data_IF_229646199475
#
_entry.id   IF_229646199475
#
_cell.length_a   1.000
_cell.length_b   1.000
_cell.length_c   1.000
_cell.angle_alpha   90.00
_cell.angle_beta   90.00
_cell.angle_gamma   90.00
#
_symmetry.space_group_name_H-M   'P 1'
#
loop_
_entity.id
_entity.type
_entity.pdbx_description
1 polymer ?
#
# COMPACT_ATOMS: atom_id res chain seq x y z
N UNK A 1 -17.63 0.71 -22.16
CA UNK A 1 -17.36 -0.43 -20.91
C UNK A 1 -17.02 -1.86 -21.61
N UNK A 2 -16.66 -2.14 -22.39
CA UNK A 2 -16.68 -3.51 -23.02
C UNK A 2 -16.48 -4.74 -22.13
N UNK A 3 -17.43 -5.07 -22.01
CA UNK A 3 -17.70 -6.24 -21.15
C UNK A 3 -16.72 -7.46 -21.65
N UNK A 4 -15.21 -7.96 -20.46
CA UNK A 4 -14.59 -8.91 -20.29
C UNK A 4 -14.61 -9.92 -21.22
N UNK A 5 -13.78 -10.67 -21.98
CA UNK A 5 -14.53 -11.90 -22.98
C UNK A 5 -14.50 -13.32 -22.32
N UNK A 6 -14.61 -13.18 -21.25
CA UNK A 6 -14.63 -14.40 -20.26
C UNK A 6 -15.27 -14.52 -19.06
N UNK A 7 -16.42 -14.83 -18.59
CA UNK A 7 -17.07 -14.60 -17.32
C UNK A 7 -16.65 -15.20 -16.12
N UNK A 8 -15.93 -16.64 -16.99
CA UNK A 8 -15.15 -17.68 -16.27
C UNK A 8 -14.19 -17.45 -15.15
N UNK A 9 -13.28 -16.69 -16.48
CA UNK A 9 -11.65 -15.84 -15.50
C UNK A 9 -11.80 -14.94 -14.62
N UNK A 10 -12.68 -13.93 -14.56
CA UNK A 10 -13.30 -13.47 -12.97
C UNK A 10 -13.58 -13.76 -11.43
N UNK A 11 -14.26 -15.12 -12.34
CA UNK A 11 -14.23 -16.06 -11.44
C UNK A 11 -13.38 -17.05 -10.65
N UNK A 12 -12.61 -17.58 -11.41
CA UNK A 12 -11.31 -18.09 -11.36
C UNK A 12 -10.48 -17.08 -10.33
N UNK A 13 -9.96 -16.38 -11.26
CA UNK A 13 -9.34 -14.95 -10.53
C UNK A 13 -9.95 -15.21 -8.88
N UNK A 14 -10.79 -14.11 -8.41
CA UNK A 14 -11.62 -14.44 -7.27
C UNK A 14 -11.40 -15.59 -6.29
N UNK A 15 -11.69 -16.63 -7.10
CA UNK A 15 -11.76 -17.92 -6.24
C UNK A 15 -9.97 -18.08 -5.69
N UNK A 16 -9.32 -17.56 -6.56
CA UNK A 16 -7.41 -18.06 -6.53
C UNK A 16 -7.26 -16.88 -5.21
N UNK A 17 -7.87 -15.11 -5.37
CA UNK A 17 -7.16 -14.46 -4.49
C UNK A 17 -7.70 -14.99 -2.96
N UNK A 18 -9.28 -16.01 -2.91
CA UNK A 18 -9.73 -16.21 -1.68
C UNK A 18 -9.33 -17.38 -1.07
N UNK A 19 -8.38 -17.81 -1.56
CA UNK A 19 -7.19 -19.15 -1.55
C UNK A 19 -6.31 -18.94 -1.24
N UNK A 20 -5.43 -17.80 -1.10
CA UNK A 20 -4.34 -17.15 -0.37
C UNK A 20 -4.76 -16.84 0.92
N UNK A 21 -3.32 -17.64 1.15
CA UNK A 21 -3.40 -17.22 3.04
C UNK A 21 -3.29 -16.02 2.92
N UNK A 22 -3.72 -15.33 4.24
CA UNK A 22 -4.51 -13.80 4.43
C UNK A 22 -2.73 -13.14 4.21
N UNK A 23 -1.26 -13.44 5.06
CA UNK A 23 0.03 -12.78 4.75
C UNK A 23 -0.43 -12.71 3.02
N UNK A 24 -0.59 -13.61 2.34
CA UNK A 24 -0.34 -13.54 0.73
C UNK A 24 -0.75 -12.70 0.16
N UNK A 25 -2.14 -12.68 1.04
CA UNK A 25 -3.13 -11.46 0.09
C UNK A 25 -2.66 -9.87 0.34
N UNK A 26 -2.50 -9.93 1.66
CA UNK A 26 -1.45 -8.18 2.23
C UNK A 26 -0.17 -8.38 1.05
N UNK A 27 0.74 -8.75 0.99
CA UNK A 27 2.10 -8.85 -0.09
C UNK A 27 1.43 -8.64 -1.64
N UNK A 28 0.38 -9.68 -2.04
CA UNK A 28 -0.26 -9.04 -2.91
C UNK A 28 -1.03 -7.77 -3.64
N UNK A 29 -1.97 -7.14 -2.22
CA UNK A 29 -2.44 -5.93 -2.16
C UNK A 29 -1.75 -4.85 -2.31
N UNK A 30 -0.27 -4.95 -1.72
CA UNK A 30 1.26 -4.27 -1.45
C UNK A 30 1.07 -4.18 -3.37
N UNK A 31 1.23 -5.57 -3.96
CA UNK A 31 1.70 -5.09 -5.61
C UNK A 31 1.07 -4.40 -5.79
N UNK A 32 -0.55 -5.02 -5.92
CA UNK A 32 -1.57 -3.88 -6.52
C UNK A 32 -1.68 -2.66 -6.57
N UNK A 33 -1.56 -2.09 -4.92
CA UNK A 33 -1.30 -0.81 -4.75
C UNK A 33 -0.40 0.52 -5.77
N UNK A 34 0.81 -0.19 -6.47
CA UNK A 34 1.77 0.99 -7.53
C UNK A 34 0.73 0.63 -8.48
N UNK A 35 -0.46 -0.36 -9.00
CA UNK A 35 -1.33 0.31 -10.22
C UNK A 35 -2.19 1.16 -9.47
N UNK A 36 -2.31 1.40 -8.53
CA UNK A 36 -3.52 2.58 -7.95
C UNK A 36 -2.81 3.66 -8.02
N UNK A 37 -1.66 4.08 -8.12
CA UNK A 37 -0.60 5.16 -8.10
C UNK A 37 -0.18 5.57 -6.82
N UNK A 38 0.28 4.38 -5.86
CA UNK A 38 0.88 4.28 -4.65
C UNK A 38 2.40 3.99 -4.79
N UNK A 39 3.19 5.40 -4.63
CA UNK A 39 4.55 4.97 -4.80
C UNK A 39 5.35 4.86 -3.36
N UNK A 40 6.32 4.34 -3.03
CA UNK A 40 7.22 3.74 -1.71
C UNK A 40 6.32 3.20 -0.71
N UNK A 41 5.82 2.23 -1.48
CA UNK A 41 4.72 1.00 -0.66
C UNK A 41 5.50 0.21 -0.05
N UNK A 42 5.54 0.18 1.16
CA UNK A 42 6.05 -0.98 2.42
C UNK A 42 4.45 -1.90 2.85
N UNK A 43 4.95 -3.03 3.09
CA UNK A 43 3.70 -3.76 3.67
C UNK A 43 4.00 -4.33 5.14
N UNK A 44 3.38 -3.87 5.83
CA UNK A 44 3.81 -3.92 7.67
C UNK A 44 3.58 -5.11 7.80
N UNK A 45 4.24 -5.84 8.93
CA UNK A 45 3.75 -7.40 9.22
C UNK A 45 3.25 -7.17 10.77
N UNK A 46 3.00 -6.50 11.00
CA UNK A 46 2.54 -6.81 12.95
C UNK A 46 2.08 -5.16 13.27
N UNK A 47 0.54 -4.95 13.07
CA UNK A 47 0.55 -3.39 13.85
C UNK A 47 -0.75 -3.15 15.30
N UNK A 48 -0.20 -3.65 16.49
CA UNK A 48 -0.85 -3.11 17.14
C UNK A 48 -1.38 -1.33 17.02
N UNK A 49 -1.05 -1.39 15.92
CA UNK A 49 -2.07 0.60 15.47
C UNK A 49 -3.15 0.19 15.03
N UNK A 50 -4.27 -1.03 15.01
CA UNK A 50 -5.31 -1.01 14.55
C UNK A 50 -5.62 -1.27 13.36
N UNK A 51 -4.67 -1.60 12.45
CA UNK A 51 -4.59 -2.20 11.35
C UNK A 51 -4.14 -1.81 10.13
N UNK A 52 -2.92 -1.22 9.84
CA UNK A 52 -2.27 -0.48 8.92
C UNK A 52 -1.21 -1.91 8.34
N UNK A 53 -2.03 -2.41 7.28
CA UNK A 53 -1.30 -3.45 6.41
C UNK A 53 -0.26 -3.22 5.44
N UNK A 54 -0.46 -2.03 5.24
CA UNK A 54 0.79 -1.45 4.42
C UNK A 54 0.68 0.01 4.43
N UNK A 55 1.53 1.00 3.97
CA UNK A 55 1.89 2.04 3.60
C UNK A 55 2.09 2.70 2.55
N UNK A 56 1.95 4.08 2.12
CA UNK A 56 2.64 5.15 0.97
C UNK A 56 2.70 6.02 0.46
N UNK A 57 3.06 6.34 -0.56
CA UNK A 57 2.11 7.80 -1.12
C UNK A 57 1.58 7.90 -1.51
N UNK A 58 0.21 8.36 -2.05
CA UNK A 58 -0.52 8.84 -3.01
C UNK A 58 -0.25 9.67 -3.59
N UNK A 59 0.49 9.75 -5.15
CA UNK A 59 0.94 10.36 -6.17
C UNK A 59 0.18 11.02 -7.22
N UNK A 60 0.25 12.61 -7.89
CA UNK A 60 -0.25 12.63 -8.93
C UNK A 60 0.52 11.72 -9.88
N UNK A 61 -0.24 11.57 -11.27
CA UNK A 61 0.37 11.24 -12.18
C UNK A 61 1.53 12.46 -12.71
N UNK A 62 1.99 13.70 -12.24
CA UNK A 62 2.81 14.65 -12.10
C UNK A 62 3.58 14.98 -11.33
N UNK A 63 3.89 13.85 -10.58
CA UNK A 63 4.20 14.04 -9.25
C UNK A 63 4.67 15.28 -8.40
N UNK A 64 3.51 16.20 -8.64
CA UNK A 64 3.39 17.46 -7.98
C UNK A 64 2.83 17.02 -6.24
N UNK A 65 2.19 16.22 -5.83
CA UNK A 65 1.41 16.21 -4.88
C UNK A 65 1.40 14.75 -4.59
N UNK A 66 1.65 14.71 -3.34
CA UNK A 66 2.22 13.56 -2.49
C UNK A 66 1.25 13.51 -1.09
N UNK A 67 0.32 12.23 -0.85
CA UNK A 67 -0.14 12.64 0.36
C UNK A 67 -0.02 11.01 1.15
N UNK A 68 0.32 11.29 1.89
CA UNK A 68 0.48 10.27 3.28
C UNK A 68 -0.63 9.27 3.32
N UNK A 69 -0.85 8.22 2.93
CA UNK A 69 -1.43 7.08 2.97
C UNK A 69 -1.60 6.07 3.28
N UNK A 70 -2.31 5.54 4.40
CA UNK A 70 -2.48 4.35 5.04
C UNK A 70 -3.29 3.18 4.25
N UNK A 71 -2.85 1.77 4.52
CA UNK A 71 -3.84 0.48 3.85
C UNK A 71 -4.02 -0.25 4.67
N UNK A 72 -5.23 -0.86 4.43
CA UNK A 72 -6.15 -1.93 5.54
C UNK A 72 -6.31 -3.09 3.81
N UNK A 73 -5.92 -4.47 4.65
CA UNK A 73 -6.12 -5.47 3.27
C UNK A 73 -6.68 -6.65 4.37
N UNK A 74 -8.38 -6.71 4.08
CA UNK A 74 -9.01 -7.56 4.97
C UNK A 74 -9.34 -8.78 3.41
N UNK A 75 -9.23 -10.02 3.77
CA UNK A 75 -9.43 -11.45 2.92
C UNK A 75 -10.49 -11.78 3.46
N UNK A 76 -12.10 -11.47 3.09
CA UNK A 76 -13.59 -11.36 4.11
C UNK A 76 -14.09 -12.62 2.58
N UNK A 77 -14.78 -13.08 3.14
CA UNK A 77 -15.86 -13.63 2.41
C UNK A 77 -17.14 -12.94 2.51
N UNK A 78 -17.57 -12.88 3.71
CA UNK A 78 -18.73 -11.38 4.36
C UNK A 78 -18.31 -10.05 3.82
N UNK A 79 -19.67 -8.65 3.42
CA UNK A 79 -19.32 -8.19 3.37
C UNK A 79 -18.36 -7.40 4.60
N UNK A 80 -18.09 -6.25 4.38
CA UNK A 80 -16.95 -5.37 5.03
C UNK A 80 -18.01 -4.21 5.99
N UNK A 81 -18.00 -4.01 7.45
CA UNK A 81 -19.45 -3.48 8.10
C UNK A 81 -18.49 -2.38 8.80
N UNK A 82 -19.35 -1.56 9.48
CA UNK A 82 -18.93 0.11 9.20
C UNK A 82 -17.90 0.17 10.63
N UNK A 83 -17.53 -1.04 11.77
CA UNK A 83 -17.07 -1.44 12.28
C UNK A 83 -15.33 -0.93 11.98
N UNK A 84 -15.44 -2.27 11.12
CA UNK A 84 -13.68 -2.13 10.62
C UNK A 84 -13.63 -0.63 10.42
N UNK A 85 -14.49 -0.16 9.50
CA UNK A 85 -14.07 1.46 8.77
C UNK A 85 -13.97 2.43 9.91
N UNK A 86 -14.67 2.40 11.26
CA UNK A 86 -14.49 2.92 12.07
C UNK A 86 -13.04 2.87 12.95
N UNK A 87 -12.69 1.63 12.93
CA UNK A 87 -11.48 1.00 13.95
C UNK A 87 -10.28 1.41 12.72
N UNK A 88 -10.18 0.96 11.39
CA UNK A 88 -9.56 1.78 10.57
C UNK A 88 -9.02 3.43 10.28
N UNK A 89 -10.44 4.05 10.22
CA UNK A 89 -9.97 5.62 10.59
C UNK A 89 -9.39 6.07 11.95
N UNK A 90 -9.55 5.30 13.11
CA UNK A 90 -9.02 5.61 14.35
C UNK A 90 -7.52 5.53 13.96
N UNK A 91 -7.50 3.87 13.87
CA UNK A 91 -5.69 3.84 13.09
C UNK A 91 -4.85 4.92 12.36
N UNK A 92 -5.73 6.00 11.13
CA UNK A 92 -5.25 6.65 9.94
C UNK A 92 -4.74 7.80 10.93
N UNK A 93 -5.37 8.36 12.26
CA UNK A 93 -5.09 9.89 13.02
C UNK A 93 -4.52 10.16 13.22
N UNK A 94 -3.79 11.60 13.15
CA UNK A 94 -2.51 11.85 13.48
C UNK A 94 -1.85 11.69 12.51
N UNK A 95 -1.38 10.75 11.47
CA UNK A 95 -0.23 9.74 10.97
C UNK A 95 -0.81 10.10 9.55
N UNK A 96 -1.88 9.53 8.93
CA UNK A 96 -1.99 9.17 7.48
C UNK A 96 -3.35 10.47 7.37
N UNK A 97 -3.27 10.82 5.82
CA UNK A 97 -4.08 12.13 5.13
C UNK A 97 -4.72 11.39 4.70
N UNK A 98 -4.70 9.91 4.61
CA UNK A 98 -5.79 9.43 3.69
C UNK A 98 -6.08 7.99 3.76
N UNK A 99 -6.52 7.13 3.56
CA UNK A 99 -6.86 5.59 4.04
C UNK A 99 -7.35 4.83 2.74
N UNK A 100 -6.44 3.87 2.19
CA UNK A 100 -7.23 2.60 1.35
C UNK A 100 -7.57 1.55 2.14
N UNK A 101 -8.86 0.63 1.90
CA UNK A 101 -9.07 -0.24 2.39
C UNK A 101 -9.64 -1.46 1.36
N UNK A 102 -8.79 -2.23 1.44
CA UNK A 102 -9.09 -3.94 0.07
C UNK A 102 -9.59 -4.63 1.00
N UNK A 103 -10.52 -5.23 0.11
CA UNK A 103 -10.94 -6.35 0.61
C UNK A 103 -11.75 -7.09 -0.31
N UNK A 104 -11.67 -8.93 -0.46
CA UNK A 104 -11.92 -9.81 -1.39
C UNK A 104 -14.01 -9.60 -1.66
N UNK A 105 -14.13 -9.31 -0.80
CA UNK A 105 -15.71 -9.17 -0.15
C UNK A 105 -16.07 -7.37 -1.12
N UNK A 106 -17.79 -7.50 -0.74
CA UNK A 106 -18.13 -6.35 -1.19
C UNK A 106 -17.96 -5.40 0.30
N UNK A 107 -18.78 -3.96 0.63
CA UNK A 107 -18.83 -3.13 1.49
C UNK A 107 -20.36 -2.86 1.67
N UNK A 108 -20.99 -3.02 3.32
CA UNK A 108 -21.75 -2.53 3.35
C UNK A 108 -22.30 -1.18 3.07
N UNK A 109 -24.00 -0.61 3.33
CA UNK A 109 -23.99 0.72 2.58
C UNK A 109 -23.76 1.77 3.49
N UNK A 110 -23.52 1.14 5.15
CA UNK A 110 -23.31 2.28 6.06
C UNK A 110 -21.79 1.61 6.17
N UNK A 111 -21.08 1.58 5.59
CA UNK A 111 -19.44 1.38 5.61
C UNK A 111 -19.25 1.87 4.78
N UNK A 112 -19.80 2.19 3.62
CA UNK A 112 -19.32 2.91 2.77
C UNK A 112 -19.69 3.91 2.94
N UNK A 113 -20.93 4.63 2.52
CA UNK A 113 -20.83 6.01 3.70
C UNK A 113 -20.09 6.49 4.53
N UNK A 114 -19.89 5.34 5.67
CA UNK A 114 -18.39 5.94 6.63
C UNK A 114 -17.37 6.16 6.29
N UNK A 115 -16.82 5.54 5.18
CA UNK A 115 -15.56 5.52 4.42
C UNK A 115 -15.63 7.33 3.72
N UNK A 116 -16.54 7.04 3.15
CA UNK A 116 -16.37 8.33 2.23
C UNK A 116 -16.44 9.66 3.14
N UNK A 117 -17.36 9.95 4.07
CA UNK A 117 -17.87 10.75 5.50
C UNK A 117 -16.81 11.23 6.03
N UNK A 118 -15.66 10.31 6.06
CA UNK A 118 -14.56 10.31 7.24
C UNK A 118 -13.55 11.12 6.89
N UNK A 119 -12.88 11.49 7.56
CA UNK A 119 -11.42 12.01 8.13
C UNK A 119 -10.39 11.91 9.05
N UNK A 120 -9.81 11.62 8.51
CA UNK A 120 -9.34 11.16 7.04
C UNK A 120 -10.38 10.25 6.22
N UNK A 121 -10.23 10.48 4.39
CA UNK A 121 -11.10 9.73 3.72
C UNK A 121 -10.57 8.80 3.57
N UNK A 122 -11.48 7.72 3.77
CA UNK A 122 -10.84 6.30 2.82
C UNK A 122 -11.47 5.71 1.92
N UNK A 123 -10.94 5.58 0.57
CA UNK A 123 -11.32 5.05 -0.61
C UNK A 123 -11.48 3.63 -0.09
N UNK A 124 -12.65 3.02 -0.64
CA UNK A 124 -12.54 1.63 -0.68
C UNK A 124 -12.81 1.20 -1.61
N UNK A 125 -11.77 -0.69 -1.86
CA UNK A 125 -11.84 -1.12 -2.86
C UNK A 125 -11.94 -2.25 -2.82
N UNK A 126 -13.42 -2.87 -3.59
CA UNK A 126 -13.79 -4.07 -3.45
C UNK A 126 -13.43 -5.40 -3.94
N UNK A 127 -13.86 -6.73 -3.98
CA UNK A 127 -13.28 -7.87 -4.61
C UNK A 127 -13.39 -7.64 -5.95
N UNK A 128 -14.49 -7.10 -6.29
CA UNK A 128 -14.72 -7.03 -8.34
C UNK A 128 -13.80 -5.43 -8.66
N UNK A 129 -13.54 -4.73 -7.91
CA UNK A 129 -12.35 -3.70 -8.61
C UNK A 129 -11.30 -4.32 -8.03
N UNK A 130 -11.08 -5.30 -7.04
CA UNK A 130 -9.51 -5.73 -7.10
C UNK A 130 -9.39 -6.96 -8.34
N UNK A 131 -10.35 -7.53 -8.95
CA UNK A 131 -10.41 -8.53 -10.37
C UNK A 131 -10.39 -7.33 -11.07
N UNK A 132 -11.26 -6.30 -11.21
CA UNK A 132 -10.83 -5.16 -12.48
C UNK A 132 -9.66 -4.84 -12.44
N UNK A 133 -9.15 -4.53 -11.58
CA UNK A 133 -7.55 -4.10 -11.88
C UNK A 133 -6.48 -4.62 -12.16
N UNK A 134 -6.78 -5.93 -11.89
CA UNK A 134 -6.02 -7.14 -12.06
C UNK A 134 -6.16 -7.61 -14.27
N UNK A 135 -7.59 -7.66 -14.25
CA UNK A 135 -7.77 -7.61 -15.55
C UNK A 135 -7.08 -6.68 -16.71
N UNK A 136 -7.59 -5.35 -16.13
CA UNK A 136 -6.76 -4.11 -17.10
C UNK A 136 -5.37 -4.33 -16.88
N UNK A 137 -4.29 -4.44 -15.91
CA UNK A 137 -3.15 -4.58 -15.98
C UNK A 137 -2.73 -6.30 -15.92
N UNK A 138 -3.43 -6.95 -16.52
CA UNK A 138 -2.80 -8.47 -16.74
C UNK A 138 -2.26 -8.97 -15.80
N UNK A 139 -2.83 -8.52 -14.19
CA UNK A 139 -1.75 -9.51 -13.76
C UNK A 139 -2.37 -11.23 -13.21
N UNK A 140 -1.33 -12.04 -12.76
CA UNK A 140 -1.98 -13.22 -12.84
C UNK A 140 -2.83 -13.65 -13.75
N UNK A 141 -2.46 -13.16 -15.31
CA UNK A 141 -2.96 -13.96 -16.38
C UNK A 141 -2.44 -14.31 -17.39
N UNK A 142 -1.68 -15.48 -18.30
CA UNK A 142 -0.72 -15.98 -18.71
C UNK A 142 -1.76 -15.47 -19.48
N UNK A 143 -0.67 -15.13 -20.66
CA UNK A 143 -0.84 -14.30 -21.72
C UNK A 143 -0.24 -16.05 -22.99
N UNK A 144 -1.35 -16.90 -23.59
CA UNK A 144 -1.40 -17.84 -24.46
C UNK A 144 -1.90 -16.88 -25.68
N UNK A 145 -0.93 -16.23 -26.68
CA UNK A 145 -1.28 -16.09 -27.99
C UNK A 145 -2.69 -16.48 -28.61
N UNK A 146 -3.66 -15.87 -28.78
CA UNK A 146 -4.95 -16.46 -29.65
C UNK A 146 -6.27 -16.98 -28.45
N UNK A 147 -6.04 -17.25 -27.19
CA UNK A 147 -6.49 -17.69 -26.37
C UNK A 147 -7.34 -16.48 -25.20
N UNK A 148 -8.30 -16.79 -24.72
CA UNK A 148 -8.74 -16.22 -23.60
C UNK A 148 -7.75 -16.75 -22.01
N UNK A 149 -6.94 -15.74 -21.71
CA UNK A 149 -5.58 -15.95 -21.16
C UNK A 149 -6.24 -17.10 -19.68
N UNK A 150 -5.23 -17.96 -19.33
CA UNK A 150 -5.37 -18.53 -18.00
C UNK A 150 -4.86 -17.76 -16.60
N UNK A 151 -5.43 -18.18 -15.97
CA UNK A 151 -4.66 -17.68 -14.38
C UNK A 151 -3.11 -18.45 -14.52
N UNK A 152 -1.84 -17.61 -14.22
CA UNK A 152 -0.88 -17.21 -13.64
C UNK A 152 -0.53 -18.18 -12.32
N UNK A 153 -0.45 -19.34 -12.19
CA UNK A 153 -0.08 -19.54 -10.83
C UNK A 153 1.08 -19.93 -10.22
N UNK A 154 1.99 -19.15 -10.98
CA UNK A 154 3.17 -18.68 -10.60
C UNK A 154 3.13 -17.81 -10.55
N UNK A 155 2.50 -16.42 -10.81
CA UNK A 155 2.35 -15.05 -10.36
C UNK A 155 1.63 -15.71 -8.79
N UNK A 156 0.30 -15.99 -8.68
CA UNK A 156 -0.19 -16.46 -7.43
C UNK A 156 0.61 -17.14 -6.26
N UNK A 157 1.16 -17.71 -7.09
CA UNK A 157 2.61 -18.81 -6.03
C UNK A 157 3.35 -18.01 -5.31
N UNK A 158 4.20 -17.06 -5.81
CA UNK A 158 5.00 -16.10 -5.76
C UNK A 158 4.77 -15.59 -3.89
N UNK A 159 3.94 -15.24 -3.91
CA UNK A 159 3.29 -14.11 -2.87
C UNK A 159 2.78 -15.41 -1.17
N UNK A 160 2.59 -16.60 -1.96
CA UNK A 160 2.62 -17.78 -0.70
C UNK A 160 3.75 -17.79 -0.25
N UNK A 161 4.88 -18.23 -0.93
CA UNK A 161 6.39 -18.66 -1.30
C UNK A 161 7.08 -17.25 0.00
N UNK A 162 6.72 -15.90 -0.36
CA UNK A 162 7.05 -14.81 0.23
C UNK A 162 6.41 -14.73 1.46
N UNK A 163 5.08 -14.98 1.53
CA UNK A 163 4.57 -15.31 3.27
C UNK A 163 5.25 -16.19 4.09
N UNK A 164 6.05 -17.14 3.33
CA UNK A 164 6.35 -18.01 4.43
C UNK A 164 7.82 -18.15 4.87
N UNK A 165 8.93 -17.06 3.37
CA UNK A 165 10.11 -17.01 3.33
C UNK A 165 10.17 -15.78 5.08
N UNK A 166 9.96 -15.50 5.74
CA UNK A 166 9.93 -14.63 6.77
C UNK A 166 10.64 -13.48 6.40
N UNK A 167 10.96 -12.50 7.18
CA UNK A 167 12.05 -11.14 6.79
C UNK A 167 13.00 -11.47 5.71
N UNK A 168 12.64 -11.65 4.58
CA UNK A 168 13.66 -10.35 3.73
C UNK A 168 14.35 -9.64 4.26
N UNK A 169 15.48 -9.35 4.67
CA UNK A 169 16.34 -7.78 4.94
C UNK A 169 16.40 -7.86 3.66
N UNK A 170 15.62 -6.13 3.45
CA UNK A 170 15.59 -5.21 2.37
C UNK A 170 17.40 -4.63 3.04
N UNK A 171 18.22 -5.64 2.19
CA UNK A 171 19.98 -4.77 2.87
C UNK A 171 19.60 -3.25 2.84
N UNK A 172 20.18 -2.83 3.98
CA UNK A 172 20.74 -1.95 3.77
C UNK A 172 21.37 -1.47 2.93
N UNK A 173 21.04 -1.02 1.93
CA UNK A 173 22.20 0.56 0.92
C UNK A 173 22.96 1.42 2.17
N UNK A 174 23.60 0.80 2.98
CA UNK A 174 24.47 1.58 3.42
C UNK A 174 25.29 2.67 2.33
N UNK A 175 24.59 3.54 2.09
CA UNK A 175 24.96 4.78 1.00
C UNK A 175 26.31 5.45 2.29
N UNK A 176 27.20 4.68 1.72
CA UNK A 176 28.77 4.98 2.93
C UNK A 176 28.95 6.59 1.86
N UNK A 177 28.89 7.41 3.01
CA UNK A 177 29.28 8.72 3.27
C UNK A 177 30.46 8.88 3.15
N UNK A 178 31.16 8.80 1.54
CA UNK A 178 32.16 9.04 1.63
C UNK A 178 32.88 10.65 1.98
N UNK A 179 33.49 10.95 3.14
CA UNK A 179 33.97 12.45 3.11
C UNK A 179 35.61 12.45 2.43
N UNK A 180 35.37 12.91 1.49
CA UNK A 180 36.65 13.59 0.37
C UNK A 180 36.92 13.92 1.27
N UNK A 181 38.55 13.49 1.78
CA UNK A 181 39.61 14.19 2.26
C UNK A 181 40.75 15.27 1.07
N UNK A 182 39.53 16.27 1.21
CA UNK A 182 40.42 17.55 0.42
C UNK A 182 41.25 18.39 1.39
N UNK A 183 42.51 18.24 1.08
CA UNK A 183 43.58 19.58 1.93
C UNK A 183 43.71 20.79 2.22
N UNK A 184 43.38 21.28 3.45
CA UNK A 184 44.21 22.36 3.71
C UNK A 184 43.17 23.62 3.21
N UNK A 185 41.98 24.59 4.61
CA UNK A 185 42.02 26.22 4.36
C UNK A 185 42.05 25.74 5.84
N UNK A 186 42.63 26.83 6.82
CA UNK A 186 42.82 26.74 7.65
C UNK A 186 41.41 28.70 8.22
N UNK A 187 40.53 27.71 8.56
CA UNK A 187 39.32 29.46 8.54
C UNK A 187 39.99 29.69 10.23
N UNK A 188 40.06 30.81 10.79
CA UNK A 188 40.51 31.43 12.06
C UNK A 188 38.96 31.92 12.68
N UNK A 189 39.55 31.61 14.49
CA UNK A 189 38.32 31.32 15.31
C UNK A 189 36.78 32.80 15.37
N UNK A 190 37.48 33.69 14.63
CA UNK A 190 36.82 34.86 14.64
C UNK A 190 35.25 35.16 13.69
N UNK A 191 34.51 33.70 12.64
CA UNK A 191 33.83 34.16 11.60
C UNK A 191 32.81 33.04 12.26
N UNK A 192 32.50 32.31 13.37
CA UNK A 192 31.76 31.50 13.82
C UNK A 192 30.76 32.63 14.31
N UNK A 193 29.89 33.46 13.89
CA UNK A 193 28.62 33.85 14.14
C UNK A 193 27.55 33.94 14.44
N UNK A 194 26.89 32.32 13.76
CA UNK A 194 25.80 32.20 14.13
C UNK A 194 25.16 30.68 14.84
N UNK A 195 25.47 30.95 15.84
CA UNK A 195 24.72 30.15 17.03
C UNK A 195 25.10 30.18 18.38
N UNK A 196 24.75 31.83 18.52
CA UNK A 196 24.03 31.83 20.28
C UNK A 196 23.05 32.74 20.73
N UNK A 197 22.08 32.63 20.10
CA UNK A 197 20.69 33.81 20.37
C UNK A 197 19.22 32.05 20.41
N UNK A 198 20.07 31.22 21.48
CA UNK A 198 18.89 30.42 21.92
C UNK A 198 19.45 30.32 23.47
N UNK A 199 19.45 31.16 24.27
CA UNK A 199 19.17 31.33 25.57
C UNK A 199 18.85 33.11 26.33
N UNK A 200 17.46 33.51 26.29
CA UNK A 200 17.48 34.32 26.91
C UNK A 200 15.88 35.33 26.97
N UNK A 201 14.85 34.48 27.12
CA UNK A 201 13.58 35.21 27.18
C UNK A 201 12.82 34.23 28.04
N UNK A 202 13.27 34.11 29.64
CA UNK A 202 12.38 33.32 30.68
C UNK A 202 12.96 33.95 32.02
N UNK A 203 12.07 35.40 31.99
CA UNK A 203 12.44 36.04 33.43
C UNK A 203 10.66 37.00 32.68
#
# INVERSE_FOLDING_TARGET
>A
MTPPRNPDLRRQIKARLLALPPRAFELFAGDLLEFIGLRAVSVTRYSGDGGIDAIGNLETSAALISIPTGVQVKRYRANVQRPDIDRFIGALSGQYAHGIFITTAGYTRQATLKAAAAIPRVATVDGDQVVALMLQHQLGIAQLAGSAGNLDEQYFGQFGAQASAGPRRVAERTEGYQVGVDAGLAVRPEEDLISLRALSHAL
#
